data_IF_836157575027
#
_entry.id   IF_836157575027
#
_cell.length_a   1.000
_cell.length_b   1.000
_cell.length_c   1.000
_cell.angle_alpha   90.00
_cell.angle_beta   90.00
_cell.angle_gamma   90.00
#
_symmetry.space_group_name_H-M   'P 1'
#
loop_
_entity.id
_entity.type
_entity.pdbx_description
1 polymer ?
#
# COMPACT_ATOMS: atom_id res chain seq x y z
N UNK A 1 5.10 -10.38 -8.26
CA UNK A 1 5.51 -9.16 -8.03
C UNK A 1 5.42 -9.00 -6.71
N UNK A 2 5.94 -8.97 -6.24
CA UNK A 2 5.96 -7.89 -4.84
C UNK A 2 6.56 -6.69 -5.04
N UNK A 3 5.53 -5.50 -4.96
CA UNK A 3 5.79 -4.29 -4.59
C UNK A 3 5.91 -3.46 -3.67
N UNK A 4 6.64 -3.95 -2.57
CA UNK A 4 7.07 -3.59 -1.75
C UNK A 4 7.27 -1.88 -1.75
N UNK A 5 6.22 -0.99 -1.95
CA UNK A 5 6.46 0.22 -1.09
C UNK A 5 7.21 0.31 0.29
N UNK A 6 8.51 0.75 0.01
CA UNK A 6 9.16 1.62 1.63
C UNK A 6 8.78 2.28 1.35
N UNK A 7 7.63 3.29 2.42
CA UNK A 7 7.31 4.64 2.49
C UNK A 7 8.53 4.91 3.05
N UNK A 8 9.62 5.83 2.58
CA UNK A 8 10.23 6.57 3.13
C UNK A 8 10.19 7.93 4.17
N UNK A 9 8.77 8.05 4.31
CA UNK A 9 8.18 8.54 5.35
C UNK A 9 7.71 8.40 6.90
N UNK A 10 9.52 8.23 7.35
CA UNK A 10 9.28 8.41 9.20
C UNK A 10 8.12 9.60 9.40
N UNK A 11 7.43 9.32 9.38
CA UNK A 11 6.89 10.02 10.49
C UNK A 11 6.74 10.03 12.18
N UNK A 12 7.57 10.82 12.42
CA UNK A 12 8.62 11.20 13.93
C UNK A 12 8.09 10.24 15.23
N UNK A 13 6.79 9.14 14.74
CA UNK A 13 6.51 8.50 15.85
C UNK A 13 6.22 7.26 15.51
N UNK A 14 6.77 6.20 14.70
CA UNK A 14 6.55 4.80 14.30
C UNK A 14 5.10 4.95 13.80
N UNK A 15 4.67 5.64 13.41
CA UNK A 15 3.00 5.24 13.12
C UNK A 15 3.05 4.73 11.53
N UNK A 16 2.78 3.16 11.41
CA UNK A 16 1.87 3.04 9.69
C UNK A 16 0.76 4.09 9.70
N UNK A 17 0.71 4.83 8.37
CA UNK A 17 -0.50 5.52 7.74
C UNK A 17 -0.31 5.89 6.94
N UNK A 18 -1.28 5.22 5.89
CA UNK A 18 -1.07 5.65 4.11
C UNK A 18 -1.41 7.07 4.15
N UNK A 19 -0.32 8.04 3.17
CA UNK A 19 -0.54 8.75 2.42
C UNK A 19 -1.85 8.94 1.65
N UNK A 20 -2.50 10.41 1.60
CA UNK A 20 -2.88 10.39 0.16
C UNK A 20 -2.51 9.39 -1.55
N UNK A 21 -1.09 9.62 -1.23
CA UNK A 21 -0.50 9.60 -2.25
C UNK A 21 -0.03 8.04 -2.60
N UNK A 22 -0.27 7.47 -1.89
CA UNK A 22 0.12 5.60 -1.18
C UNK A 22 -1.13 5.19 -1.99
N UNK A 23 -2.52 6.02 -1.56
CA UNK A 23 -3.42 5.17 -2.10
C UNK A 23 -3.82 5.55 -3.59
N UNK A 24 -3.47 6.41 -4.20
CA UNK A 24 -3.66 6.93 -5.25
C UNK A 24 -2.88 5.93 -6.69
N UNK A 25 -1.36 5.37 -5.66
CA UNK A 25 -0.67 4.75 -6.86
C UNK A 25 -0.84 3.36 -6.26
N UNK A 26 -1.33 3.01 -5.23
CA UNK A 26 -2.13 1.50 -5.04
C UNK A 26 -3.60 1.58 -6.04
N UNK A 27 -4.19 2.77 -6.41
CA UNK A 27 -5.66 2.05 -7.31
C UNK A 27 -5.11 2.00 -8.90
N UNK A 28 -4.12 2.94 -8.96
CA UNK A 28 -3.48 2.59 -10.33
C UNK A 28 -2.79 1.09 -10.27
N UNK A 29 -2.47 0.66 -9.60
CA UNK A 29 -1.57 -0.51 -9.79
C UNK A 29 -2.80 -1.51 -9.68
N UNK A 30 -3.61 -1.25 -9.35
CA UNK A 30 -4.80 -2.61 -9.00
C UNK A 30 -5.66 -1.98 -10.98
N UNK A 31 -5.69 -1.26 -10.78
CA UNK A 31 -6.19 -1.21 -12.53
C UNK A 31 -5.45 -1.83 -13.76
N UNK A 32 -4.39 -1.03 -13.26
CA UNK A 32 -3.21 -2.46 -14.18
C UNK A 32 -3.11 -3.76 -14.18
N UNK A 33 -3.21 -4.22 -12.61
CA UNK A 33 -3.17 -5.46 -12.46
C UNK A 33 -4.72 -6.15 -13.32
N UNK A 34 -5.68 -5.61 -12.92
CA UNK A 34 -6.80 -6.22 -13.98
C UNK A 34 -6.61 -6.25 -15.41
N UNK A 35 -5.60 -5.31 -16.19
CA UNK A 35 -6.01 -5.17 -17.07
C UNK A 35 -5.38 -6.19 -17.87
N UNK A 36 -3.94 -6.30 -17.20
CA UNK A 36 -2.89 -7.46 -17.47
C UNK A 36 -3.35 -8.88 -16.91
N UNK A 37 -4.16 -8.81 -16.34
CA UNK A 37 -4.79 -10.16 -15.72
C UNK A 37 -4.09 -10.52 -14.61
N UNK A 38 -3.16 -9.54 -13.85
CA UNK A 38 -2.48 -10.11 -12.66
C UNK A 38 -2.95 -9.29 -11.55
N UNK A 39 -4.26 -9.71 -10.80
CA UNK A 39 -4.77 -9.06 -9.38
C UNK A 39 -3.75 -8.81 -8.86
N UNK A 40 -3.89 -7.45 -8.15
CA UNK A 40 -3.43 -6.90 -6.66
C UNK A 40 -3.74 -7.78 -5.47
N UNK A 41 -3.20 -7.93 -5.06
CA UNK A 41 -3.26 -8.93 -3.51
C UNK A 41 -3.77 -8.48 -2.46
N UNK A 42 -2.49 -7.98 -1.95
CA UNK A 42 -2.42 -6.20 -1.35
C UNK A 42 -1.28 -5.63 -1.25
N UNK A 43 -1.59 -4.31 -0.88
CA UNK A 43 -0.47 -3.25 -0.69
C UNK A 43 -0.31 -3.12 0.92
N UNK A 44 0.66 -3.48 1.50
CA UNK A 44 1.20 -3.30 3.07
C UNK A 44 2.27 -2.03 3.18
N UNK A 45 1.67 -1.18 4.29
CA UNK A 45 2.82 -0.56 4.32
C UNK A 45 3.32 -0.75 6.12
N UNK A 46 4.73 -0.63 6.37
CA UNK A 46 5.70 -1.41 7.22
C UNK A 46 6.18 0.27 7.81
N UNK A 47 5.60 0.13 8.98
CA UNK A 47 6.62 0.76 10.07
C UNK A 47 7.11 0.07 11.45
N UNK A 48 7.32 0.65 12.29
CA UNK A 48 8.24 0.22 13.56
C UNK A 48 7.55 -0.16 13.97
N UNK A 49 7.66 -1.84 14.17
CA UNK A 49 6.94 -2.99 14.74
C UNK A 49 4.93 -2.61 14.41
N UNK A 50 4.70 -2.18 13.54
CA UNK A 50 3.29 -2.18 13.00
C UNK A 50 3.34 -2.51 11.43
N UNK A 51 2.24 -2.73 10.98
CA UNK A 51 2.33 -2.69 9.61
C UNK A 51 0.59 -2.37 9.01
N UNK A 52 0.04 -1.89 8.28
CA UNK A 52 -1.48 -1.36 7.70
C UNK A 52 -1.31 -2.31 6.13
N UNK A 53 -2.31 -3.18 6.10
CA UNK A 53 -3.19 -3.59 5.13
C UNK A 53 -4.02 -2.89 4.47
N UNK A 54 -3.76 -1.82 3.26
CA UNK A 54 -4.63 -1.33 2.59
C UNK A 54 -6.14 -2.45 1.98
N UNK A 55 -6.18 -3.35 1.87
CA UNK A 55 -7.18 -4.70 1.64
C UNK A 55 -7.90 -4.58 2.99
N UNK A 56 -6.99 -4.82 3.96
CA UNK A 56 -8.14 -4.64 5.11
C UNK A 56 -8.66 -3.70 5.79
N UNK A 57 -8.18 -2.78 5.46
CA UNK A 57 -8.78 -1.25 5.70
C UNK A 57 -10.29 -0.95 4.99
N UNK A 58 -10.57 -1.64 3.57
CA UNK A 58 -11.29 -1.81 2.64
C UNK A 58 -10.86 -0.32 1.50
N UNK A 59 -9.79 -0.44 1.40
CA UNK A 59 -9.38 0.75 0.86
C UNK A 59 -8.97 0.72 -0.68
N UNK A 60 -8.71 -1.11 -1.07
CA UNK A 60 -8.64 -1.55 -1.87
C UNK A 60 -9.61 -2.65 -1.75
#
# INVERSE_FOLDING_TARGET
MEITSKSYLLLSSGHSAESHEDVEVTKRLKECGNIIGIPLLDHVIIGDNNYVSLMKKGII
#
